data_IF_149298685874
#
_entry.id   IF_149298685874
#
_cell.length_a   1.000
_cell.length_b   1.000
_cell.length_c   1.000
_cell.angle_alpha   90.00
_cell.angle_beta   90.00
_cell.angle_gamma   90.00
#
_symmetry.space_group_name_H-M   'P 1'
#
loop_
_entity.id
_entity.type
_entity.pdbx_description
1 polymer ?
#
# COMPACT_ATOMS: atom_id res chain seq x y z
N UNK A 1 18.64 6.20 -14.92
CA UNK A 1 17.63 6.79 -16.45
C UNK A 1 16.14 7.62 -16.34
N UNK A 2 15.66 8.29 -17.16
CA UNK A 2 15.05 9.42 -16.49
C UNK A 2 13.44 8.62 -16.55
N UNK A 3 12.40 8.90 -15.56
CA UNK A 3 11.66 8.23 -14.98
C UNK A 3 10.20 8.09 -16.06
N UNK A 4 10.31 9.45 -16.77
CA UNK A 4 9.01 9.66 -17.47
C UNK A 4 9.29 9.68 -18.82
N UNK A 5 9.25 9.20 -19.90
CA UNK A 5 9.43 9.22 -21.17
C UNK A 5 7.96 10.31 -21.46
N UNK A 6 8.62 11.46 -22.43
CA UNK A 6 7.66 12.27 -22.79
C UNK A 6 7.26 11.94 -23.73
N UNK A 7 5.56 11.80 -23.68
CA UNK A 7 4.61 10.87 -24.49
C UNK A 7 4.05 9.50 -24.16
N UNK A 8 4.67 8.96 -23.38
CA UNK A 8 4.07 8.10 -22.83
C UNK A 8 2.64 7.90 -21.85
N UNK A 9 2.12 7.41 -21.83
CA UNK A 9 0.83 6.74 -20.93
C UNK A 9 1.44 6.38 -19.07
N UNK A 10 1.17 6.87 -18.16
CA UNK A 10 1.24 6.86 -16.92
C UNK A 10 0.66 5.42 -16.58
N UNK A 11 1.23 4.68 -15.88
CA UNK A 11 0.79 3.37 -15.75
C UNK A 11 1.17 3.14 -14.04
N UNK A 12 -0.29 3.32 -13.40
CA UNK A 12 -0.36 2.73 -11.66
C UNK A 12 -1.11 1.16 -11.63
N UNK A 13 -0.48 1.14 -10.85
CA UNK A 13 -0.62 -0.60 -10.20
C UNK A 13 -1.59 -0.09 -8.76
N UNK A 14 -2.60 -0.65 -9.13
CA UNK A 14 -3.43 -0.46 -7.48
C UNK A 14 -3.25 -1.70 -6.66
N UNK A 15 -3.08 -2.19 -5.81
CA UNK A 15 -2.66 -3.04 -4.79
C UNK A 15 -3.90 -2.91 -3.87
N UNK A 16 -4.68 -3.82 -3.69
CA UNK A 16 -5.53 -4.10 -2.53
C UNK A 16 -5.17 -5.10 -1.87
N UNK A 17 -4.82 -5.12 -0.64
CA UNK A 17 -4.45 -5.98 0.02
C UNK A 17 -5.48 -7.57 0.68
N UNK A 18 -4.42 -8.47 1.01
CA UNK A 18 -5.11 -9.68 0.98
C UNK A 18 -5.86 -10.04 0.07
N UNK A 19 -6.89 -10.96 0.07
CA UNK A 19 -8.18 -11.67 -0.69
C UNK A 19 -8.30 -13.25 -0.65
N UNK A 20 -9.57 -13.94 -1.00
CA UNK A 20 -9.26 -14.75 -1.17
C UNK A 20 -9.41 -15.70 0.41
N UNK A 21 -8.91 -16.69 0.45
CA UNK A 21 -8.83 -17.24 1.95
C UNK A 21 -7.67 -16.63 2.81
N UNK A 22 -6.83 -15.67 2.31
CA UNK A 22 -6.15 -14.16 3.35
C UNK A 22 -7.52 -13.19 3.38
N UNK A 23 -7.94 -12.92 4.97
CA UNK A 23 -9.24 -12.16 5.39
C UNK A 23 -8.35 -11.08 5.60
N UNK A 24 -6.85 -10.76 5.70
CA UNK A 24 -6.17 -10.03 6.59
C UNK A 24 -6.44 -9.39 7.72
N UNK A 25 -6.58 -8.57 8.20
CA UNK A 25 -7.21 -8.10 9.94
C UNK A 25 -8.66 -8.25 10.33
N UNK A 26 -8.77 -8.69 11.10
CA UNK A 26 -11.16 -8.13 11.91
C UNK A 26 -11.11 -6.94 12.73
N UNK A 27 -12.13 -6.67 11.89
CA UNK A 27 -13.07 -5.67 12.67
C UNK A 27 -13.93 -6.65 13.66
N UNK A 28 -15.08 -5.47 14.01
CA UNK A 28 -16.16 -5.95 14.43
C UNK A 28 -17.18 -7.12 13.21
N UNK A 29 -17.41 -6.13 12.82
CA UNK A 29 -18.16 -6.91 11.67
C UNK A 29 -17.53 -6.56 10.16
N UNK A 30 -16.10 -6.21 10.08
CA UNK A 30 -15.57 -6.50 8.90
C UNK A 30 -14.32 -6.86 8.70
N UNK A 31 -13.67 -7.29 7.26
CA UNK A 31 -12.91 -7.88 6.84
C UNK A 31 -11.91 -7.14 6.02
N UNK A 32 -10.45 -7.07 6.35
CA UNK A 32 -9.84 -5.88 5.51
C UNK A 32 -9.84 -6.16 4.23
N UNK A 33 -9.33 -7.62 3.40
CA UNK A 33 -9.68 -7.61 2.06
C UNK A 33 -11.28 -7.10 1.33
N UNK A 34 -12.57 -6.98 2.35
CA UNK A 34 -13.42 -6.41 1.75
C UNK A 34 -13.24 -4.61 1.38
N UNK A 35 -12.71 -4.42 2.59
CA UNK A 35 -12.52 -2.06 2.96
C UNK A 35 -11.36 -2.01 1.53
N UNK A 36 -10.13 -3.30 1.63
CA UNK A 36 -9.09 -2.71 1.01
C UNK A 36 -9.04 -2.89 -0.29
N UNK A 37 -10.36 -3.86 -1.16
CA UNK A 37 -10.82 -3.71 -2.44
C UNK A 37 -11.98 -2.49 -3.11
N UNK A 38 -12.87 -2.57 -2.12
CA UNK A 38 -13.56 -1.27 -2.00
C UNK A 38 -13.08 -0.22 -2.49
N UNK A 39 -12.08 0.07 -1.55
CA UNK A 39 -11.08 1.57 -1.47
C UNK A 39 -10.19 1.32 -3.34
N UNK A 40 -9.48 -0.07 -3.26
CA UNK A 40 -9.21 -0.05 -4.47
C UNK A 40 -9.71 0.35 -6.21
N UNK A 41 -10.84 -0.21 -5.85
CA UNK A 41 -12.11 -0.26 -7.13
C UNK A 41 -12.36 1.45 -7.07
N UNK A 42 -12.64 1.91 -6.48
CA UNK A 42 -12.94 3.08 -6.09
C UNK A 42 -11.80 4.43 -6.51
N UNK A 43 -10.83 4.06 -5.92
CA UNK A 43 -9.04 4.52 -6.87
C UNK A 43 -9.41 4.53 -7.82
N UNK A 44 -9.50 3.46 -8.48
CA UNK A 44 -8.99 2.84 -9.82
C UNK A 44 -10.20 3.84 -10.64
N UNK A 45 -11.56 3.80 -10.48
CA UNK A 45 -12.47 4.37 -10.90
C UNK A 45 -12.31 6.34 -10.97
N UNK A 46 -11.98 6.55 -10.07
CA UNK A 46 -11.33 7.93 -9.89
C UNK A 46 -10.98 8.29 -10.43
N UNK A 47 -9.44 7.81 -10.56
CA UNK A 47 -7.82 8.32 -11.33
C UNK A 47 -8.77 8.31 -13.11
N UNK A 48 -9.58 6.70 -13.65
CA UNK A 48 -9.96 6.99 -14.86
C UNK A 48 -10.81 7.85 -15.08
N UNK A 49 -11.86 8.68 -14.45
CA UNK A 49 -12.90 9.77 -14.48
C UNK A 49 -11.64 10.49 -14.53
N UNK A 50 -10.93 11.35 -14.44
CA UNK A 50 -10.32 12.59 -13.95
C UNK A 50 -9.12 12.38 -14.79
N UNK A 51 -8.85 11.55 -14.87
CA UNK A 51 -7.18 11.09 -15.72
C UNK A 51 -7.13 9.93 -16.84
N UNK A 52 -8.42 10.43 -17.98
CA UNK A 52 -8.17 9.13 -18.99
C UNK A 52 -7.12 8.46 -19.44
N UNK A 53 -5.96 9.37 -19.42
CA UNK A 53 -4.95 8.77 -19.90
C UNK A 53 -3.78 7.93 -19.07
N UNK A 54 -4.41 8.23 -17.68
CA UNK A 54 -3.74 7.21 -16.79
C UNK A 54 -3.96 6.05 -17.28
N UNK A 55 -3.09 4.35 -17.11
CA UNK A 55 -3.74 3.27 -17.63
C UNK A 55 -3.68 2.63 -15.82
N UNK A 56 -4.70 2.61 -15.18
CA UNK A 56 -4.73 1.35 -14.32
C UNK A 56 -5.01 0.52 -14.34
N UNK A 57 -4.23 -0.47 -13.22
CA UNK A 57 -4.02 -1.80 -13.26
C UNK A 57 -3.95 -2.48 -11.94
N UNK A 58 -5.08 -3.56 -11.92
CA UNK A 58 -5.38 -3.73 -9.94
C UNK A 58 -4.28 -5.27 -10.15
N UNK A 59 -4.10 -5.43 -9.17
CA UNK A 59 -3.75 -6.73 -8.54
C UNK A 59 -4.45 -7.73 -8.65
N UNK A 60 -5.67 -7.35 -8.36
CA UNK A 60 -6.50 -8.07 -7.52
C UNK A 60 -8.55 -6.98 -8.18
N UNK A 61 -8.95 -7.08 -8.85
CA UNK A 61 -10.11 -6.72 -9.01
C UNK A 61 -11.67 -7.62 -8.22
N UNK A 62 -11.39 -8.67 -7.98
CA UNK A 62 -12.44 -9.26 -7.10
C UNK A 62 -11.91 -10.31 -5.80
N UNK A 63 -12.10 -10.66 -4.67
CA UNK A 63 -12.10 -11.84 -3.77
C UNK A 63 -11.25 -12.85 -3.97
N UNK A 64 -9.97 -12.75 -4.70
CA UNK A 64 -8.48 -13.68 -4.78
C UNK A 64 -7.90 -13.56 -4.22
N UNK A 65 -7.24 -14.32 -4.63
CA UNK A 65 -5.92 -14.32 -3.47
C UNK A 65 -4.61 -14.27 -4.58
N UNK A 66 -3.85 -13.25 -4.15
CA UNK A 66 -2.72 -13.22 -5.62
C UNK A 66 -1.32 -13.52 -3.98
N UNK A 67 -0.65 -13.73 -4.13
CA UNK A 67 0.72 -14.33 -3.49
C UNK A 67 1.48 -12.77 -3.83
N UNK A 68 1.70 -12.17 -2.51
CA UNK A 68 2.46 -11.13 -2.36
C UNK A 68 3.88 -10.98 -3.67
N UNK A 69 4.61 -12.09 -4.22
CA UNK A 69 5.70 -11.83 -4.68
C UNK A 69 4.88 -11.41 -6.72
N UNK A 70 3.80 -11.99 -6.74
CA UNK A 70 3.26 -12.16 -7.99
C UNK A 70 2.47 -10.45 -7.89
N UNK A 71 2.55 -9.67 -6.64
CA UNK A 71 2.05 -8.34 -7.04
C UNK A 71 2.64 -7.44 -7.29
N UNK A 72 3.81 -7.58 -7.05
CA UNK A 72 5.17 -6.95 -7.54
C UNK A 72 5.22 -7.54 -9.08
N UNK A 73 5.19 -8.49 -9.64
CA UNK A 73 5.68 -9.16 -11.16
C UNK A 73 4.50 -8.61 -11.62
N UNK A 74 3.16 -8.14 -10.93
CA UNK A 74 2.38 -7.65 -11.87
C UNK A 74 2.70 -6.59 -12.17
N UNK A 75 3.18 -5.61 -11.11
CA UNK A 75 3.81 -4.07 -11.87
C UNK A 75 5.15 -4.07 -12.43
N UNK A 76 5.84 -5.14 -11.93
CA UNK A 76 7.05 -4.95 -13.02
C UNK A 76 6.71 -5.04 -14.31
N UNK A 77 5.67 -6.12 -14.54
CA UNK A 77 5.31 -6.65 -15.91
C UNK A 77 4.71 -5.74 -16.73
N UNK A 78 4.05 -4.63 -15.95
CA UNK A 78 2.96 -3.63 -16.45
C UNK A 78 4.33 -2.87 -17.22
N UNK A 79 5.71 -2.28 -16.36
CA UNK A 79 6.35 -1.59 -16.54
C UNK A 79 5.74 -0.17 -15.59
N UNK A 80 5.27 -0.53 -14.63
CA UNK A 80 4.65 0.49 -13.57
C UNK A 80 5.42 1.65 -13.45
N UNK A 81 4.66 2.82 -13.55
CA UNK A 81 5.55 3.70 -12.90
C UNK A 81 5.20 4.07 -11.55
N UNK A 82 3.83 4.04 -11.31
CA UNK A 82 3.65 3.95 -9.62
C UNK A 82 3.19 2.34 -8.86
N UNK A 83 3.39 2.36 -7.73
CA UNK A 83 2.77 1.09 -7.50
C UNK A 83 2.25 1.34 -5.81
N UNK A 84 1.33 1.24 -5.48
CA UNK A 84 0.10 1.87 -4.60
C UNK A 84 -0.23 0.42 -3.64
N UNK A 85 0.00 0.08 -2.52
CA UNK A 85 -0.91 -0.73 -1.90
C UNK A 85 -1.67 -0.52 -0.54
N UNK A 86 -2.65 -0.82 -0.47
CA UNK A 86 -4.09 -0.25 0.56
C UNK A 86 -4.07 -1.30 1.23
N UNK A 87 -4.54 -1.10 2.76
CA UNK A 87 -4.71 -1.59 3.61
C UNK A 87 -5.22 -0.88 4.92
N UNK A 88 -5.51 -1.78 6.49
CA UNK A 88 -6.26 -1.50 7.08
C UNK A 88 -5.40 -2.06 8.07
N UNK A 89 -5.34 -0.64 8.71
CA UNK A 89 -4.12 -1.49 10.56
C UNK A 89 -5.23 -2.07 11.19
N UNK A 90 -4.65 -2.49 12.25
CA UNK A 90 -4.77 -3.81 13.37
C UNK A 90 -4.11 -3.07 14.47
N UNK A 91 -4.98 -3.02 15.59
CA UNK A 91 -3.86 -2.58 17.01
C UNK A 91 -4.81 -3.42 18.19
N UNK A 92 -4.37 -4.25 19.33
CA UNK A 92 -4.79 -4.75 20.47
C UNK A 92 -5.29 -3.70 21.27
N UNK A 93 -4.79 -2.38 21.50
CA UNK A 93 -5.26 -0.79 21.60
C UNK A 93 -6.30 -0.48 20.99
N UNK A 94 -7.47 -1.17 20.86
CA UNK A 94 -9.04 -0.91 20.42
C UNK A 94 -8.95 1.09 20.25
N UNK A 95 -8.15 1.65 20.76
CA UNK A 95 -8.15 2.66 20.98
C UNK A 95 -7.45 3.93 19.86
N UNK A 96 -6.51 2.83 19.60
CA UNK A 96 -5.91 3.37 18.40
C UNK A 96 -6.50 3.37 16.93
N UNK A 97 -6.26 4.83 16.33
CA UNK A 97 -6.71 5.44 15.05
C UNK A 97 -5.87 6.24 14.60
N UNK A 98 -6.17 6.94 12.94
CA UNK A 98 -5.21 8.04 11.77
C UNK A 98 -5.01 6.94 10.91
N UNK A 99 -3.68 7.49 10.23
CA UNK A 99 -3.83 6.54 9.18
C UNK A 99 -2.21 6.71 9.06
N UNK A 100 -1.36 5.78 8.10
CA UNK A 100 -0.03 5.35 8.38
C UNK A 100 0.68 5.38 7.12
N UNK A 101 1.34 5.63 6.16
CA UNK A 101 1.86 5.35 5.03
C UNK A 101 3.48 5.25 5.20
N UNK A 102 3.67 3.59 4.55
CA UNK A 102 4.89 3.71 4.23
C UNK A 102 5.74 3.02 2.95
N UNK A 103 7.22 3.38 2.91
CA UNK A 103 8.26 3.12 1.66
C UNK A 103 8.55 2.05 2.26
N UNK A 104 9.55 1.12 1.58
CA UNK A 104 10.20 0.15 1.88
C UNK A 104 11.99 0.69 2.40
N UNK A 105 12.26 0.04 3.54
CA UNK A 105 13.36 0.99 4.13
C UNK A 105 13.27 -0.04 5.54
N UNK A 106 14.33 0.90 6.18
CA UNK A 106 14.67 0.72 7.30
C UNK A 106 13.57 0.48 8.89
N UNK A 107 13.17 -0.41 9.68
CA UNK A 107 12.63 -0.45 10.54
C UNK A 107 13.33 0.82 11.29
N UNK A 108 12.18 1.33 12.09
CA UNK A 108 13.24 2.40 13.24
C UNK A 108 11.76 2.42 14.42
N UNK A 109 10.97 1.17 14.60
CA UNK A 109 10.05 1.34 15.61
C UNK A 109 9.75 -0.69 15.92
N UNK A 110 9.83 -0.77 17.16
CA UNK A 110 9.33 -2.45 17.21
C UNK A 110 7.25 -1.97 16.64
N UNK A 111 6.84 -1.01 16.72
CA UNK A 111 5.25 -0.74 16.43
C UNK A 111 5.05 -1.08 14.73
N UNK A 112 6.45 -0.79 13.92
CA UNK A 112 6.27 -0.74 12.70
C UNK A 112 6.52 -2.40 12.12
N UNK A 113 8.01 -2.79 12.95
CA UNK A 113 7.82 -3.97 12.79
C UNK A 113 7.17 -5.10 12.82
N UNK A 114 6.11 -4.72 13.57
CA UNK A 114 4.82 -5.58 13.88
C UNK A 114 3.60 -5.66 13.17
N UNK A 115 3.65 -4.53 12.57
CA UNK A 115 2.73 -4.37 11.06
C UNK A 115 3.04 -4.78 9.86
N UNK A 116 4.65 -4.83 9.99
CA UNK A 116 5.43 -5.50 8.64
C UNK A 116 5.43 -7.15 8.84
N UNK A 117 5.62 -7.86 9.81
CA UNK A 117 5.09 -8.97 10.58
C UNK A 117 3.99 -9.40 10.15
N UNK A 118 2.92 -9.05 10.66
CA UNK A 118 1.88 -8.87 10.42
C UNK A 118 1.30 -9.15 8.90
N UNK A 119 1.50 -8.09 8.36
CA UNK A 119 1.68 -7.80 6.43
C UNK A 119 2.03 -9.15 6.16
N UNK A 120 3.54 -9.45 6.14
CA UNK A 120 4.36 -10.03 6.06
C UNK A 120 4.28 -12.11 6.16
N UNK A 121 3.51 -12.21 6.83
CA UNK A 121 2.71 -13.60 7.42
C UNK A 121 2.00 -14.26 6.56
N UNK A 122 1.27 -13.68 5.56
CA UNK A 122 0.34 -13.70 4.80
C UNK A 122 1.60 -15.10 3.52
N UNK A 123 2.60 -14.79 3.35
CA UNK A 123 3.45 -15.77 2.61
C UNK A 123 3.94 -17.65 3.60
N UNK A 124 2.64 -17.42 4.90
CA UNK A 124 2.48 -18.85 5.21
C UNK A 124 1.54 -19.17 4.81
N UNK A 125 0.80 -18.74 4.18
CA UNK A 125 -0.68 -19.19 3.47
C UNK A 125 0.00 -19.71 1.85
N UNK A 126 1.32 -19.28 1.41
CA UNK A 126 1.61 -19.45 -0.52
C UNK A 126 2.35 -20.56 -0.31
N UNK A 127 2.37 -21.58 -1.62
CA UNK A 127 2.76 -22.76 -1.56
C UNK A 127 4.33 -22.40 -1.93
N UNK A 128 4.97 -22.71 -1.34
CA UNK A 128 7.10 -22.79 -1.94
C UNK A 128 7.33 -21.55 -1.30
N UNK A 129 6.93 -20.61 -0.22
CA UNK A 129 7.17 -19.18 -0.06
C UNK A 129 8.78 -19.53 0.39
N UNK A 130 9.13 -20.46 1.07
CA UNK A 130 10.63 -20.68 1.59
C UNK A 130 11.59 -20.67 0.07
N UNK A 131 11.49 -21.08 -1.15
CA UNK A 131 12.04 -20.72 -2.44
C UNK A 131 11.90 -19.80 -2.83
N UNK A 132 10.61 -18.96 -2.72
CA UNK A 132 10.27 -17.09 -3.73
C UNK A 132 11.03 -16.82 -2.79
N UNK A 133 11.21 -16.66 -1.08
CA UNK A 133 11.15 -15.85 -0.30
C UNK A 133 12.65 -16.02 0.29
N UNK A 134 13.82 -16.98 -0.25
CA UNK A 134 14.82 -16.86 0.15
C UNK A 134 14.98 -17.47 1.50
N UNK A 135 13.93 -17.88 2.12
CA UNK A 135 14.29 -18.61 2.92
C UNK A 135 13.92 -17.28 4.39
N UNK A 136 13.32 -16.23 3.92
CA UNK A 136 12.67 -15.13 4.80
C UNK A 136 12.02 -15.87 5.84
N UNK A 137 11.91 -15.50 6.87
CA UNK A 137 10.97 -16.14 8.29
C UNK A 137 10.10 -14.79 8.33
N UNK A 138 9.28 -14.72 8.67
CA UNK A 138 8.51 -13.16 8.96
C UNK A 138 7.81 -13.48 10.07
N UNK A 139 8.48 -14.16 10.97
CA UNK A 139 8.53 -14.25 12.39
C UNK A 139 9.94 -13.60 13.44
N UNK A 140 11.28 -13.74 12.68
CA UNK A 140 12.24 -13.67 12.32
C UNK A 140 12.83 -11.84 12.36
N UNK A 141 13.00 -11.43 13.73
CA UNK A 141 13.57 -9.64 14.14
C UNK A 141 14.85 -9.82 13.14
N UNK A 142 15.84 -10.90 12.92
CA UNK A 142 16.97 -10.88 12.31
C UNK A 142 16.73 -10.98 11.18
N UNK A 143 15.92 -11.54 10.22
CA UNK A 143 15.57 -11.90 9.14
C UNK A 143 15.06 -10.48 8.35
N UNK A 144 14.21 -9.42 8.80
CA UNK A 144 14.06 -7.94 9.08
C UNK A 144 15.04 -7.39 8.72
N UNK A 145 16.28 -7.40 9.66
CA UNK A 145 17.33 -6.39 9.66
C UNK A 145 18.12 -6.92 8.53
N UNK A 146 18.30 -8.27 8.28
CA UNK A 146 18.97 -8.63 6.82
C UNK A 146 18.17 -8.36 5.79
N UNK A 147 16.90 -8.10 5.66
CA UNK A 147 16.03 -7.77 4.81
C UNK A 147 16.26 -5.81 4.54
N UNK A 148 16.19 -5.22 5.08
CA UNK A 148 16.61 -3.67 5.44
C UNK A 148 17.46 -3.33 4.57
N UNK A 149 18.66 -4.01 4.33
CA UNK A 149 20.21 -4.30 3.97
C UNK A 149 19.67 -4.33 2.50
N UNK A 150 18.98 -4.55 1.53
CA UNK A 150 18.84 -4.27 0.56
C UNK A 150 18.16 -2.81 -0.11
N UNK A 151 18.93 -2.76 -0.75
CA UNK A 151 18.52 -0.88 -1.22
C UNK A 151 17.05 -0.65 -2.21
N UNK A 152 16.81 0.02 -2.14
CA UNK A 152 15.75 0.87 -3.18
C UNK A 152 16.06 1.75 -3.75
N UNK A 153 16.15 1.96 -5.22
CA UNK A 153 16.53 3.14 -5.90
C UNK A 153 15.45 3.99 -5.90
N UNK A 154 14.15 3.52 -5.99
CA UNK A 154 12.99 4.83 -5.45
C UNK A 154 12.66 5.08 -4.04
N UNK A 155 13.39 4.92 -3.12
CA UNK A 155 13.19 5.16 -1.89
C UNK A 155 12.75 6.89 -1.51
N UNK A 156 13.46 7.48 -2.23
CA UNK A 156 13.20 9.03 -2.07
C UNK A 156 11.86 9.80 -2.86
N UNK A 157 11.71 8.95 -3.69
CA UNK A 157 10.22 9.07 -4.48
C UNK A 157 9.31 8.14 -3.71
N UNK A 158 9.13 7.27 -3.29
CA UNK A 158 8.05 6.63 -2.69
C UNK A 158 7.68 7.71 -1.50
N UNK A 159 9.37 7.90 -0.70
CA UNK A 159 9.08 8.84 0.53
C UNK A 159 8.07 9.98 0.13
N UNK A 160 8.37 11.05 -0.79
CA UNK A 160 7.80 11.72 -1.30
C UNK A 160 6.21 11.64 -1.49
N UNK A 161 5.88 10.46 -2.61
CA UNK A 161 4.75 10.49 -2.47
C UNK A 161 3.96 9.88 -0.97
N UNK A 162 4.74 8.95 -0.20
CA UNK A 162 4.02 8.88 0.92
C UNK A 162 3.66 9.94 2.08
N UNK A 163 4.38 10.98 1.33
CA UNK A 163 4.62 12.23 2.60
C UNK A 163 3.00 13.08 1.85
N UNK A 164 3.07 12.79 0.39
CA UNK A 164 1.79 13.79 -0.08
C UNK A 164 0.58 13.05 0.52
N UNK A 165 0.34 11.82 0.38
CA UNK A 165 -0.78 10.80 0.81
C UNK A 165 -1.33 11.32 2.48
N UNK A 166 -0.23 11.13 3.25
CA UNK A 166 -0.31 11.66 4.52
C UNK A 166 -1.26 12.88 5.06
N UNK A 167 -0.51 13.79 3.82
CA UNK A 167 -0.70 15.25 3.95
C UNK A 167 -2.02 15.59 3.15
N UNK A 168 -2.33 14.78 2.74
CA UNK A 168 -4.15 14.75 2.13
C UNK A 168 -5.01 14.14 2.73
N UNK A 169 -4.43 13.01 3.64
CA UNK A 169 -5.59 12.90 4.87
C UNK A 169 -5.55 13.30 5.74
N UNK A 170 -4.77 14.31 6.01
CA UNK A 170 -4.54 14.89 7.34
C UNK A 170 -5.81 16.91 7.25
N UNK A 171 -5.09 16.81 5.84
CA UNK A 171 -5.60 18.69 5.13
C UNK A 171 -7.02 18.14 4.86
N UNK A 172 -7.22 17.41 4.13
CA UNK A 172 -9.06 17.26 3.44
C UNK A 172 -9.92 16.14 4.09
N UNK A 173 -9.30 15.26 5.01
CA UNK A 173 -10.40 13.84 5.52
C UNK A 173 -9.89 14.57 6.78
N UNK A 174 -9.84 15.52 7.56
CA UNK A 174 -9.28 15.56 8.57
C UNK A 174 -8.62 14.51 9.67
N UNK A 175 -7.86 13.16 8.99
CA UNK A 175 -7.57 11.91 9.37
C UNK A 175 -5.99 12.53 10.31
N UNK A 176 -6.22 11.61 11.85
CA UNK A 176 -5.33 12.04 12.72
C UNK A 176 -4.15 11.20 12.00
N UNK A 177 -2.94 11.71 11.44
CA UNK A 177 -1.68 11.81 10.97
C UNK A 177 -0.46 10.89 11.22
N UNK A 178 -0.41 9.72 11.31
CA UNK A 178 0.39 8.90 12.14
C UNK A 178 1.84 8.92 11.55
N UNK A 179 2.28 9.81 10.43
CA UNK A 179 3.38 9.65 9.22
C UNK A 179 3.74 8.92 8.30
N UNK A 180 4.37 9.16 7.75
CA UNK A 180 5.42 8.59 6.55
C UNK A 180 6.39 7.61 7.98
N UNK A 181 6.58 6.43 7.23
CA UNK A 181 7.26 5.42 8.04
C UNK A 181 8.24 4.66 7.13
N UNK A 182 8.94 3.69 7.42
CA UNK A 182 10.10 2.37 6.32
C UNK A 182 9.91 1.73 7.64
N UNK A 183 9.88 0.52 6.50
CA UNK A 183 9.40 -0.56 6.88
C UNK A 183 9.82 -2.05 5.53
N UNK A 184 10.64 -2.92 6.14
CA UNK A 184 10.38 -3.81 5.07
C UNK A 184 9.31 -4.97 4.66
N UNK A 185 8.44 -4.15 4.17
CA UNK A 185 7.57 -4.97 3.24
C UNK A 185 7.70 -6.04 2.07
N UNK A 186 7.24 -7.18 2.18
CA UNK A 186 7.68 -8.00 1.02
C UNK A 186 6.68 -7.90 -0.50
N UNK A 187 5.51 -7.09 0.01
CA UNK A 187 4.83 -6.56 -1.45
C UNK A 187 5.58 -5.51 -1.78
N UNK A 188 6.10 -4.53 -0.77
CA UNK A 188 7.17 -3.62 -1.63
C UNK A 188 8.34 -4.27 -2.49
N UNK A 189 8.97 -5.04 -1.85
CA UNK A 189 10.32 -5.93 -2.43
C UNK A 189 10.24 -6.05 -3.54
N UNK A 190 11.15 -6.27 -4.70
CA UNK A 190 11.24 -6.33 -5.67
C UNK A 190 10.37 -5.43 -6.65
N UNK A 191 9.92 -4.63 -5.94
CA UNK A 191 9.26 -3.40 -6.92
C UNK A 191 10.30 -2.85 -7.97
N UNK A 192 10.07 -2.37 -8.82
CA UNK A 192 11.11 -1.58 -9.88
C UNK A 192 10.89 -0.31 -10.00
N UNK A 193 9.59 0.35 -9.09
CA UNK A 193 9.06 1.97 -9.39
C UNK A 193 8.73 2.07 -8.04
N UNK A 194 8.47 3.41 -7.76
CA UNK A 194 8.11 3.97 -6.47
C UNK A 194 6.50 3.45 -6.02
N UNK A 195 6.66 2.47 -4.98
CA UNK A 195 5.72 2.14 -4.05
C UNK A 195 6.01 1.98 -2.99
N UNK A 196 4.48 2.09 -2.29
CA UNK A 196 4.31 2.53 -0.82
C UNK A 196 3.31 1.78 -0.55
N UNK A 197 2.93 1.03 0.76
CA UNK A 197 1.91 0.90 1.36
C UNK A 197 1.06 1.71 1.92
N UNK A 198 -0.21 1.96 2.25
CA UNK A 198 -1.01 2.60 3.06
C UNK A 198 -2.08 1.93 3.43
N UNK A 199 -1.75 2.19 5.41
CA UNK A 199 -2.64 2.14 6.36
C UNK A 199 -3.74 3.23 6.65
N UNK A 200 -4.82 2.67 5.98
CA UNK A 200 -5.63 3.85 5.56
C UNK A 200 -6.81 3.83 6.59
N UNK A 201 -6.71 3.31 7.81
CA UNK A 201 -7.00 3.36 9.76
C UNK A 201 -7.15 2.01 10.29
N UNK A 202 -7.34 2.02 10.93
CA UNK A 202 -7.19 0.62 12.24
C UNK A 202 -8.88 0.26 12.15
N UNK A 203 -9.06 -1.24 11.86
CA UNK A 203 -10.20 -1.71 11.61
C UNK A 203 -10.48 -2.16 13.07
N UNK A 204 -9.56 -2.29 13.84
CA UNK A 204 -9.98 -3.18 15.17
C UNK A 204 -10.73 -1.57 16.21
N UNK A 205 -10.26 -0.33 15.83
CA UNK A 205 -10.94 0.98 15.96
C UNK A 205 -12.54 0.82 15.96
N UNK A 206 -13.63 0.93 16.55
CA UNK A 206 -14.88 1.10 16.37
C UNK A 206 -15.50 1.95 15.59
N UNK A 207 -14.86 3.33 15.68
CA UNK A 207 -15.68 4.30 14.88
C UNK A 207 -14.66 4.41 13.34
N UNK A 208 -13.52 4.28 13.76
CA UNK A 208 -12.75 3.90 12.13
C UNK A 208 -13.00 2.85 11.45
N UNK A 209 -13.78 1.69 11.79
CA UNK A 209 -13.95 1.02 11.39
C UNK A 209 -15.61 1.11 10.67
N UNK A 210 -16.20 1.79 11.09
CA UNK A 210 -17.58 2.17 10.67
C UNK A 210 -17.24 3.52 9.46
N UNK A 211 -16.38 3.76 9.85
CA UNK A 211 -15.61 4.94 8.60
C UNK A 211 -15.52 4.34 7.51
N UNK A 212 -14.16 3.28 7.75
CA UNK A 212 -13.38 2.54 6.46
C UNK A 212 -14.46 1.71 5.39
N UNK A 213 -15.81 1.52 6.55
CA UNK A 213 -17.06 0.78 5.81
C UNK A 213 -18.18 1.29 4.84
N UNK A 214 -17.82 2.48 5.23
CA UNK A 214 -18.73 3.16 4.82
C UNK A 214 -18.58 3.57 3.15
N UNK A 215 -19.70 4.25 2.18
CA UNK A 215 -19.16 4.71 1.06
C UNK A 215 -18.28 5.77 1.30
N UNK A 216 -18.90 7.06 2.48
CA UNK A 216 -18.26 8.15 2.14
C UNK A 216 -17.29 8.36 2.39
N UNK A 217 -16.39 7.36 3.92
CA UNK A 217 -15.15 7.51 4.06
C UNK A 217 -14.32 6.76 2.60
N UNK A 218 -14.75 5.39 2.15
CA UNK A 218 -14.09 4.90 1.16
C UNK A 218 -13.83 5.95 0.14
N UNK A 219 -15.26 7.01 -0.46
CA UNK A 219 -15.11 7.74 -1.28
C UNK A 219 -13.93 9.14 -0.60
N UNK A 220 -13.57 9.28 0.25
CA UNK A 220 -13.10 10.24 0.82
C UNK A 220 -11.41 9.85 1.10
N UNK A 221 -11.39 8.62 1.50
CA UNK A 221 -9.77 8.05 1.20
C UNK A 221 -9.61 7.93 -0.39
N UNK A 222 -10.18 7.45 -1.48
CA UNK A 222 -10.00 7.46 -2.92
C UNK A 222 -9.28 8.38 -3.16
N UNK A 223 -10.11 9.90 -3.12
CA UNK A 223 -9.87 11.07 -3.45
C UNK A 223 -8.87 11.42 -2.79
N UNK A 224 -8.39 11.32 -1.59
CA UNK A 224 -7.48 11.76 -1.07
C UNK A 224 -5.67 11.07 -1.28
N UNK A 225 -6.10 9.83 -1.86
CA UNK A 225 -5.17 9.34 -2.34
C UNK A 225 -4.68 9.56 -3.91
N UNK A 226 -6.13 9.72 -5.00
CA UNK A 226 -6.20 10.31 -6.18
C UNK A 226 -5.33 11.27 -5.86
N UNK A 227 -5.41 12.96 -5.22
CA UNK A 227 -5.02 13.74 -5.33
C UNK A 227 -3.43 14.17 -5.05
N UNK A 228 -3.39 13.13 -3.86
CA UNK A 228 -1.52 12.89 -3.63
C UNK A 228 -0.88 12.55 -4.61
N UNK A 229 -1.44 11.46 -5.55
CA UNK A 229 -1.09 10.82 -6.73
C UNK A 229 -0.52 11.46 -7.74
N UNK A 230 -1.92 12.47 -8.36
CA UNK A 230 -1.60 13.35 -9.20
C UNK A 230 -0.68 14.38 -9.08
N UNK A 231 -0.60 15.02 -7.69
CA UNK A 231 0.53 15.79 -7.13
C UNK A 231 2.17 15.00 -7.40
N UNK A 232 2.06 13.72 -7.17
CA UNK A 232 3.35 13.53 -7.30
C UNK A 232 3.55 13.23 -8.80
N UNK A 233 2.87 12.81 -9.27
CA UNK A 233 3.09 12.75 -11.02
C UNK A 233 3.39 14.06 -11.54
N UNK A 234 2.46 15.25 -11.26
CA UNK A 234 3.19 16.19 -11.65
C UNK A 234 4.55 16.33 -11.36
N UNK A 235 4.83 16.14 -10.41
CA UNK A 235 6.30 16.78 -10.17
C UNK A 235 7.22 15.65 -10.52
N UNK A 236 6.59 14.90 -10.69
CA UNK A 236 8.06 13.55 -11.80
C UNK A 236 7.98 14.31 -13.25
N UNK A 237 6.98 14.67 -13.91
CA UNK A 237 6.64 15.11 -15.09
C UNK A 237 7.64 16.62 -15.43
N UNK A 238 8.17 17.58 -14.19
CA UNK A 238 8.94 18.53 -13.91
C UNK A 238 10.21 18.19 -14.45
N UNK A 239 10.68 16.85 -13.20
CA UNK A 239 11.61 16.77 -12.92
C UNK A 239 12.80 16.49 -14.65
N UNK A 240 12.12 15.58 -15.01
CA UNK A 240 12.19 15.29 -16.92
C UNK A 240 11.88 16.54 -17.72
#
# INVERSE_FOLDING_TARGET
>A
MPFVRSGTTTTVVIDAGHGGHDTGCLGSFSREKDVTLAVALKLGEAIQASNPDIKVIYTRSTDEFIELAERANIANKAKADVFISIHCNANPNKSAYGTETYAMGLSKSEANLNVAKRENSVILLEENYETTYDGFDPQSTEAYIIFSLYQNENLDKSVSLAAKIQSQFSKTDQRFNRGVKQESFLVLWRTNMPAILIETGFLTNKEEEQYLTSESGQNAISSSILRAFIEFKTELEKEN
#
